data_IF_651761283353
#
_entry.id   IF_651761283353
#
_cell.length_a   1.000
_cell.length_b   1.000
_cell.length_c   1.000
_cell.angle_alpha   90.00
_cell.angle_beta   90.00
_cell.angle_gamma   90.00
#
_symmetry.space_group_name_H-M   'P 1'
#
loop_
_entity.id
_entity.type
_entity.pdbx_description
1 polymer ?
#
# COMPACT_ATOMS: atom_id res chain seq x y z
N UNK A 1 -18.90 -19.16 16.17
CA UNK A 1 -18.53 -19.76 14.78
C UNK A 1 -17.63 -18.78 13.64
N UNK A 2 -16.41 -19.54 13.42
CA UNK A 2 -15.11 -19.20 12.90
C UNK A 2 -15.46 -18.51 11.91
N UNK A 3 -15.42 -16.75 11.28
CA UNK A 3 -15.97 -16.82 9.76
C UNK A 3 -14.43 -17.13 9.03
N UNK A 4 -14.94 -18.24 8.38
CA UNK A 4 -14.01 -19.04 7.60
C UNK A 4 -13.30 -17.73 6.44
N UNK A 5 -11.99 -17.55 5.76
CA UNK A 5 -11.76 -16.82 5.28
C UNK A 5 -12.59 -17.24 3.83
N UNK A 6 -12.92 -16.69 3.53
CA UNK A 6 -13.56 -16.78 1.44
C UNK A 6 -12.61 -17.39 0.44
N UNK A 7 -12.31 -18.39 0.09
CA UNK A 7 -11.69 -19.42 -0.79
C UNK A 7 -11.12 -18.60 -1.96
N UNK A 8 -12.31 -17.80 -2.74
CA UNK A 8 -11.41 -17.28 -3.65
C UNK A 8 -10.72 -15.84 -3.14
N UNK A 9 -10.80 -15.13 -1.95
CA UNK A 9 -9.85 -13.94 -1.69
C UNK A 9 -8.87 -14.60 -1.15
N UNK A 10 -8.63 -16.04 -0.42
CA UNK A 10 -7.56 -16.86 -0.15
C UNK A 10 -6.37 -17.00 -0.96
N UNK A 11 -7.12 -17.04 -2.20
CA UNK A 11 -6.57 -17.59 -3.29
C UNK A 11 -5.77 -16.10 -4.36
N UNK A 12 -6.61 -15.65 -3.90
CA UNK A 12 -6.19 -14.01 -4.71
C UNK A 12 -5.37 -13.52 -3.99
N UNK A 13 -5.15 -13.54 -2.77
CA UNK A 13 -4.32 -13.18 -1.77
C UNK A 13 -3.16 -14.28 -2.08
N UNK A 14 -2.84 -14.79 -1.49
CA UNK A 14 -1.55 -15.53 -1.87
C UNK A 14 -0.97 -15.64 -3.17
N UNK A 15 -2.05 -15.60 -4.41
CA UNK A 15 -1.29 -15.22 -5.63
C UNK A 15 -0.22 -13.66 -6.00
N UNK A 16 -0.58 -12.85 -5.53
CA UNK A 16 -0.10 -11.90 -4.80
C UNK A 16 0.97 -11.08 -3.82
N UNK A 17 0.27 -11.53 -2.89
CA UNK A 17 1.35 -10.97 -1.42
C UNK A 17 2.80 -11.05 -1.67
N UNK A 18 3.62 -11.65 -2.38
CA UNK A 18 4.98 -11.99 -2.25
C UNK A 18 5.45 -10.62 -3.15
N UNK A 19 4.84 -10.99 -4.57
CA UNK A 19 5.32 -9.87 -5.19
C UNK A 19 4.72 -8.31 -4.78
N UNK A 20 3.65 -7.79 -4.44
CA UNK A 20 3.39 -6.80 -3.52
C UNK A 20 4.48 -6.33 -2.40
N UNK A 21 4.62 -7.58 -1.86
CA UNK A 21 5.57 -7.14 -0.02
C UNK A 21 6.50 -6.77 -0.91
N UNK A 22 7.49 -7.45 -1.71
CA UNK A 22 8.77 -7.24 -2.25
C UNK A 22 8.74 -5.71 -2.77
N UNK A 23 7.99 -5.47 -3.50
CA UNK A 23 7.60 -4.26 -3.90
C UNK A 23 7.04 -2.66 -2.69
N UNK A 24 6.49 -3.18 -1.98
CA UNK A 24 5.92 -2.30 -0.60
C UNK A 24 7.09 -2.23 0.15
N UNK A 25 8.09 -3.17 -0.15
CA UNK A 25 9.43 -3.07 0.74
C UNK A 25 10.31 -2.10 0.31
N UNK A 26 10.68 -2.12 -1.08
CA UNK A 26 11.34 -1.55 -1.95
C UNK A 26 11.36 -0.07 -1.43
N UNK A 27 9.79 0.39 -1.85
CA UNK A 27 9.57 1.79 -0.97
C UNK A 27 9.64 2.31 0.61
N UNK A 28 9.36 1.26 1.16
CA UNK A 28 9.30 1.51 2.96
C UNK A 28 10.97 1.33 3.25
N UNK A 29 11.39 1.00 2.61
CA UNK A 29 13.19 0.30 2.77
C UNK A 29 12.83 -0.60 4.43
N UNK A 30 11.34 -0.77 4.55
CA UNK A 30 11.40 -1.80 5.94
C UNK A 30 10.54 -3.31 5.25
N UNK A 31 10.88 -4.12 5.57
CA UNK A 31 9.81 -4.97 5.08
C UNK A 31 8.67 -5.20 6.35
N UNK A 32 8.43 -4.69 7.83
CA UNK A 32 7.92 -4.99 8.83
C UNK A 32 6.67 -4.13 8.49
N UNK A 33 6.93 -2.72 8.07
CA UNK A 33 5.88 -1.59 7.58
C UNK A 33 5.48 -2.02 6.20
N UNK A 34 6.36 -2.33 4.96
CA UNK A 34 5.62 -2.98 3.98
C UNK A 34 4.61 -4.06 4.05
N UNK A 35 5.20 -4.90 5.08
CA UNK A 35 3.49 -5.92 5.24
C UNK A 35 2.92 -5.28 6.30
N UNK A 36 2.53 -4.50 7.26
CA UNK A 36 1.81 -3.44 7.79
C UNK A 36 0.78 -3.11 6.78
N UNK A 37 1.63 -2.23 5.74
CA UNK A 37 0.89 -1.74 4.76
C UNK A 37 0.03 -2.56 3.96
N UNK A 38 0.07 -3.65 3.58
CA UNK A 38 -0.16 -4.84 2.77
C UNK A 38 -1.14 -5.31 3.45
N UNK A 39 -1.31 -6.16 4.54
CA UNK A 39 -2.08 -6.78 5.22
C UNK A 39 -3.47 -5.37 5.55
N UNK A 40 -3.03 -4.39 6.23
CA UNK A 40 -4.04 -2.76 5.74
C UNK A 40 -5.11 -2.86 4.56
N UNK A 41 -4.41 -2.96 3.42
CA UNK A 41 -5.12 -3.17 2.32
C UNK A 41 -5.70 -4.20 2.34
N UNK A 42 -5.14 -5.15 1.87
CA UNK A 42 -5.94 -6.29 1.92
C UNK A 42 -7.53 -6.79 2.68
N UNK A 43 -7.22 -6.05 4.11
CA UNK A 43 -8.10 -5.69 5.35
C UNK A 43 -9.41 -5.15 4.44
N UNK A 44 -8.70 -3.65 3.98
CA UNK A 44 -10.01 -2.98 3.09
C UNK A 44 -10.62 -3.35 2.20
N UNK A 45 -9.80 -4.38 1.15
CA UNK A 45 -10.46 -5.20 -0.14
C UNK A 45 -11.64 -6.28 0.72
N UNK A 46 -10.92 -7.16 1.74
CA UNK A 46 -11.61 -8.12 2.40
C UNK A 46 -13.22 -7.22 2.77
N UNK A 47 -13.26 -5.94 3.00
CA UNK A 47 -14.35 -5.67 3.27
C UNK A 47 -15.56 -5.51 2.26
N UNK A 48 -14.93 -5.49 0.68
CA UNK A 48 -15.71 -5.17 -0.62
C UNK A 48 -15.36 -6.29 -0.94
N UNK A 49 -15.24 -7.32 -0.89
CA UNK A 49 -14.78 -8.45 -1.51
C UNK A 49 -16.09 -8.91 -2.60
N UNK A 50 -15.83 -8.98 -3.76
CA UNK A 50 -16.63 -8.92 -4.85
C UNK A 50 -17.40 -7.74 -5.13
N UNK A 51 -17.04 -6.61 -4.98
CA UNK A 51 -18.11 -5.41 -4.96
C UNK A 51 -17.15 -4.29 -5.88
N UNK A 52 -15.30 -5.13 -6.22
CA UNK A 52 -15.10 -3.85 -6.46
C UNK A 52 -14.76 -4.69 -7.51
N UNK A 53 -14.64 -3.84 -9.02
CA UNK A 53 -14.30 -4.32 -10.24
C UNK A 53 -13.17 -5.20 -11.10
N UNK A 54 -12.37 -4.08 -10.16
CA UNK A 54 -10.53 -4.09 -10.15
C UNK A 54 -10.31 -4.88 -8.54
N UNK A 55 -10.13 -5.65 -8.34
CA UNK A 55 -9.43 -6.05 -6.68
C UNK A 55 -7.63 -5.31 -7.26
N UNK A 56 -7.21 -5.67 -8.12
CA UNK A 56 -6.01 -5.01 -8.21
C UNK A 56 -5.44 -3.65 -8.00
N UNK A 57 -5.80 -2.80 -9.11
CA UNK A 57 -6.15 -1.54 -9.05
C UNK A 57 -6.03 -0.87 -7.68
N UNK A 58 -7.67 -1.69 -6.96
CA UNK A 58 -7.66 -1.11 -5.90
C UNK A 58 -7.02 -1.36 -4.78
N UNK A 59 -6.17 -2.44 -4.71
CA UNK A 59 -5.35 -2.84 -3.78
C UNK A 59 -3.92 -2.22 -3.93
N UNK A 60 -3.67 -1.67 -4.92
CA UNK A 60 -2.23 -1.32 -5.03
C UNK A 60 -2.45 0.45 -4.77
N UNK A 61 -3.90 0.97 -4.91
CA UNK A 61 -3.93 2.22 -4.52
C UNK A 61 -3.53 2.41 -2.91
N UNK A 62 -4.85 1.49 -2.49
CA UNK A 62 -4.42 1.46 -0.98
C UNK A 62 -2.78 1.15 -0.44
N UNK A 63 -2.33 0.33 -0.86
CA UNK A 63 -0.94 0.11 -0.84
C UNK A 63 0.09 1.03 -0.94
N UNK A 64 0.24 2.11 -1.79
CA UNK A 64 0.83 2.87 -2.60
C UNK A 64 0.54 4.21 -2.30
N UNK A 65 -0.89 4.52 -1.85
CA UNK A 65 -1.07 6.09 -1.13
C UNK A 65 -0.26 6.59 -0.43
N UNK A 66 -0.61 5.74 0.79
CA UNK A 66 -0.27 6.25 2.05
C UNK A 66 1.40 6.11 1.63
N UNK A 67 1.88 5.02 1.65
CA UNK A 67 3.51 5.04 2.16
C UNK A 67 4.29 5.84 0.70
N UNK A 68 3.87 5.99 -0.74
CA UNK A 68 4.83 7.03 -1.42
C UNK A 68 4.97 8.06 -1.23
N UNK A 69 4.59 8.46 0.02
CA UNK A 69 4.40 10.28 0.77
C UNK A 69 5.18 10.13 2.20
N UNK A 70 5.58 8.91 2.34
CA UNK A 70 6.07 9.18 4.03
C UNK A 70 7.75 9.08 3.62
N UNK A 71 8.45 10.17 3.71
CA UNK A 71 9.62 9.92 4.86
C UNK A 71 9.99 9.25 5.60
N UNK A 72 10.86 8.44 5.49
CA UNK A 72 11.04 7.13 5.94
C UNK A 72 12.85 7.34 6.91
N UNK A 73 13.01 7.74 7.78
CA UNK A 73 14.26 7.65 8.33
C UNK A 73 15.37 6.55 7.68
N UNK A 74 16.08 6.28 6.90
CA UNK A 74 16.70 5.37 6.51
C UNK A 74 18.28 5.17 7.13
N UNK A 75 18.59 4.22 7.69
CA UNK A 75 20.09 4.01 8.30
C UNK A 75 20.63 2.85 8.48
N UNK A 76 21.20 2.70 7.25
CA UNK A 76 21.84 1.58 7.13
C UNK A 76 23.20 1.17 6.51
N UNK A 77 24.40 1.16 6.66
CA UNK A 77 25.44 1.21 6.35
C UNK A 77 25.49 0.00 5.06
N UNK A 78 25.42 -0.01 3.74
CA UNK A 78 25.81 -1.54 3.11
C UNK A 78 26.52 -2.26 3.32
N UNK A 79 26.32 -3.73 3.61
CA UNK A 79 26.99 -4.56 4.38
C UNK A 79 26.86 -5.71 2.39
N UNK A 80 26.17 -5.62 2.20
CA UNK A 80 25.71 -6.30 1.03
C UNK A 80 25.87 -5.53 -0.09
N UNK A 81 25.34 -6.49 -1.92
CA UNK A 81 24.91 -5.79 -2.80
C UNK A 81 23.68 -5.50 -2.49
N UNK A 82 22.73 -6.37 -1.98
CA UNK A 82 21.28 -6.02 -1.81
C UNK A 82 21.60 -4.79 -0.92
N UNK A 83 22.19 -4.55 0.31
CA UNK A 83 22.55 -3.39 1.18
C UNK A 83 22.76 -2.35 0.38
N UNK A 84 23.21 -2.32 -0.89
CA UNK A 84 23.60 -0.83 -1.60
C UNK A 84 22.46 -0.35 -2.71
N UNK A 85 21.52 -1.48 -2.79
CA UNK A 85 20.46 -0.92 -3.60
C UNK A 85 19.81 0.01 -2.75
N UNK A 86 19.30 -1.18 -1.72
CA UNK A 86 18.48 -0.58 -0.59
C UNK A 86 18.63 0.83 -0.11
N UNK A 87 20.43 0.87 0.06
CA UNK A 87 21.07 2.36 -0.06
C UNK A 87 20.93 3.32 -0.36
N UNK A 88 20.68 3.12 -2.03
CA UNK A 88 20.41 4.10 -2.85
C UNK A 88 19.21 4.48 -3.45
N UNK A 89 18.44 3.90 -3.18
CA UNK A 89 16.42 3.46 -2.65
C UNK A 89 16.51 5.03 -1.84
N UNK A 90 17.26 4.65 -0.71
CA UNK A 90 17.30 5.34 0.51
C UNK A 90 17.65 7.24 0.50
N UNK A 91 18.51 7.14 -0.91
CA UNK A 91 19.05 7.96 -1.20
C UNK A 91 17.96 9.21 -2.39
N UNK A 92 16.83 8.72 -2.52
CA UNK A 92 15.54 9.28 -3.56
C UNK A 92 14.60 9.48 -2.30
N UNK A 93 13.60 11.04 -3.07
CA UNK A 93 12.54 11.35 -2.56
C UNK A 93 11.56 9.87 -2.26
N UNK A 94 10.38 10.06 -1.42
CA UNK A 94 10.10 9.31 -0.95
C UNK A 94 8.87 9.18 -2.87
N UNK A 95 8.94 9.49 -3.52
CA UNK A 95 7.97 9.65 -4.65
C UNK A 95 8.53 9.56 -6.19
N UNK A 96 9.79 9.82 -5.95
CA UNK A 96 10.94 9.02 -6.73
C UNK A 96 11.03 7.51 -6.55
N UNK A 97 11.40 7.23 -5.58
CA UNK A 97 11.42 5.99 -5.16
C UNK A 97 10.40 5.02 -5.30
N UNK A 98 8.86 5.20 -5.10
CA UNK A 98 7.49 4.81 -5.35
C UNK A 98 7.38 4.68 -6.95
N UNK A 99 7.62 6.01 -7.64
CA UNK A 99 7.35 5.82 -9.08
C UNK A 99 8.55 5.18 -10.01
N UNK A 100 10.30 5.26 -9.30
CA UNK A 100 10.89 4.34 -10.09
C UNK A 100 10.38 2.40 -9.52
N UNK A 101 10.02 1.73 -8.55
CA UNK A 101 9.33 0.81 -8.03
C UNK A 101 7.88 0.27 -8.91
N UNK A 102 7.07 1.37 -8.70
CA UNK A 102 5.89 1.09 -9.81
C UNK A 102 5.83 0.64 -10.95
N UNK A 103 6.93 1.16 -11.76
CA UNK A 103 7.30 1.30 -13.55
C UNK A 103 8.33 0.06 -13.13
N UNK A 104 9.78 -0.15 -12.68
CA UNK A 104 10.23 -0.89 -13.04
C UNK A 104 10.20 -2.35 -12.43
N UNK A 105 9.79 -2.30 -11.41
CA UNK A 105 9.27 -3.91 -10.44
C UNK A 105 7.90 -4.00 -10.51
N UNK A 106 6.85 -3.28 -10.15
CA UNK A 106 5.60 -3.60 -10.73
C UNK A 106 4.87 -3.37 -11.84
N UNK A 107 5.84 -2.84 -12.76
CA UNK A 107 5.57 -3.17 -14.00
C UNK A 107 4.17 -2.05 -14.85
N UNK A 108 4.38 -1.20 -13.90
CA UNK A 108 3.49 -0.68 -14.07
C UNK A 108 3.36 0.70 -15.28
N UNK A 109 2.63 0.89 -16.57
CA UNK A 109 2.95 2.35 -16.99
C UNK A 109 2.93 3.27 -16.14
N UNK A 110 3.09 4.91 -17.16
CA UNK A 110 3.41 6.08 -16.50
C UNK A 110 1.71 6.25 -16.59
N UNK A 111 0.84 6.06 -17.07
CA UNK A 111 -0.61 5.98 -16.50
C UNK A 111 -0.90 5.61 -15.69
N UNK A 112 -0.95 4.18 -15.88
CA UNK A 112 -1.48 3.61 -13.83
C UNK A 112 -0.92 4.36 -13.14
N UNK A 113 0.59 4.20 -12.73
CA UNK A 113 1.27 5.47 -11.91
C UNK A 113 0.56 6.29 -11.25
N UNK A 114 0.35 7.55 -12.75
CA UNK A 114 0.06 8.76 -12.53
C UNK A 114 -2.03 8.87 -11.69
N UNK A 115 -2.06 8.11 -11.98
CA UNK A 115 -3.81 7.19 -11.96
C UNK A 115 -4.08 6.84 -10.35
N UNK A 116 -2.88 6.39 -10.00
CA UNK A 116 -2.82 5.38 -8.53
C UNK A 116 -1.52 6.20 -7.85
N UNK A 117 -1.04 7.48 -8.04
CA UNK A 117 -0.40 8.27 -7.48
C UNK A 117 -1.44 9.93 -7.30
N UNK A 118 -2.04 10.09 -7.80
CA UNK A 118 -2.70 11.35 -7.98
C UNK A 118 -1.98 12.44 -8.70
N UNK A 119 -1.11 11.70 -10.09
CA UNK A 119 -0.06 12.67 -10.38
C UNK A 119 -0.29 12.64 -11.89
N UNK A 120 0.31 13.19 -12.38
CA UNK A 120 0.34 13.62 -13.89
C UNK A 120 1.34 12.79 -14.77
N UNK A 121 0.97 12.28 -16.15
CA UNK A 121 1.71 11.94 -16.57
C UNK A 121 3.51 12.13 -16.98
N UNK A 122 3.32 13.91 -16.79
CA UNK A 122 4.34 14.64 -17.11
C UNK A 122 5.56 14.98 -16.23
N UNK A 123 4.73 14.65 -14.26
CA UNK A 123 5.21 14.55 -13.26
C UNK A 123 5.78 13.35 -13.06
N UNK A 124 4.87 12.20 -13.71
CA UNK A 124 5.46 10.67 -13.32
C UNK A 124 6.54 10.35 -14.44
N UNK A 125 6.74 11.14 -15.19
CA UNK A 125 8.09 10.81 -15.93
C UNK A 125 9.22 11.38 -15.74
N UNK A 126 9.20 12.67 -15.33
CA UNK A 126 10.12 13.54 -14.26
C UNK A 126 10.47 12.60 -13.03
N UNK A 127 9.62 12.16 -12.43
CA UNK A 127 10.17 11.63 -10.85
C UNK A 127 10.44 10.33 -11.47
N UNK A 128 10.63 9.27 -12.57
CA UNK A 128 10.89 8.54 -13.16
C UNK A 128 12.43 8.66 -13.86
N UNK A 129 12.81 10.17 -14.42
CA UNK A 129 14.09 10.09 -15.00
C UNK A 129 15.18 10.62 -13.73
N UNK A 130 14.38 11.41 -12.77
CA UNK A 130 15.38 11.78 -11.42
C UNK A 130 15.57 10.68 -10.63
N UNK A 131 15.03 9.98 -10.41
CA UNK A 131 15.17 8.52 -10.06
C UNK A 131 16.09 7.64 -10.22
N UNK A 132 16.22 7.28 -11.64
CA UNK A 132 17.05 6.64 -12.40
C UNK A 132 18.74 7.40 -12.48
N UNK A 133 18.26 8.69 -12.91
CA UNK A 133 19.74 9.27 -12.75
C UNK A 133 20.43 9.18 -11.84
N UNK A 134 19.64 9.04 -10.17
CA UNK A 134 20.15 9.13 -8.89
C UNK A 134 20.46 8.06 -8.80
N UNK A 135 19.98 7.26 -9.05
CA UNK A 135 20.19 5.55 -8.65
C UNK A 135 21.91 5.31 -9.36
N UNK A 136 21.75 5.97 -10.82
CA UNK A 136 22.62 5.74 -11.49
C UNK A 136 23.95 6.34 -10.81
N UNK A 137 23.94 7.50 -9.98
CA UNK A 137 24.74 8.17 -9.61
C UNK A 137 25.71 7.36 -8.26
N UNK A 138 24.72 6.41 -7.86
CA UNK A 138 24.95 5.89 -6.45
C UNK A 138 25.33 4.61 -6.49
N UNK A 139 25.30 4.01 -7.70
CA UNK A 139 25.32 2.53 -7.87
C UNK A 139 26.52 2.98 -8.78
N UNK A 140 27.01 3.77 -9.28
CA UNK A 140 28.23 3.77 -10.15
C UNK A 140 27.84 2.82 -11.63
N UNK A 141 26.62 2.85 -12.14
CA UNK A 141 26.39 2.48 -12.70
C UNK A 141 26.53 3.11 -14.41
N UNK A 142 27.37 2.67 -15.49
CA UNK A 142 26.77 3.31 -17.15
C UNK A 142 25.53 3.18 -17.63
N UNK A 143 24.60 2.00 -16.95
CA UNK A 143 23.35 1.82 -18.56
C UNK A 143 22.15 2.42 -17.22
N UNK A 144 20.69 2.97 -18.20
CA UNK A 144 20.25 3.99 -17.61
C UNK A 144 19.04 3.20 -17.95
N UNK A 145 19.09 1.86 -18.38
CA UNK A 145 18.17 0.80 -18.80
C UNK A 145 17.06 0.70 -17.61
N UNK A 146 15.81 0.82 -18.08
CA UNK A 146 14.86 0.04 -16.94
C UNK A 146 15.01 -1.49 -16.66
N UNK A 147 15.63 -2.17 -17.60
CA UNK A 147 15.73 -3.36 -17.26
C UNK A 147 17.06 -3.82 -16.36
N UNK A 148 17.86 -2.86 -16.45
CA UNK A 148 18.86 -3.37 -15.61
C UNK A 148 18.76 -2.46 -14.28
N UNK A 149 17.56 -1.80 -14.06
CA UNK A 149 17.00 -1.43 -12.53
C UNK A 149 16.46 -2.77 -11.92
N UNK A 150 15.35 -3.30 -12.97
CA UNK A 150 14.07 -4.37 -12.86
C UNK A 150 15.18 -5.51 -11.96
N UNK A 151 16.07 -5.94 -12.93
CA UNK A 151 17.00 -6.93 -12.39
C UNK A 151 17.47 -6.70 -10.90
N UNK A 152 18.01 -5.65 -10.85
CA UNK A 152 19.05 -4.87 -9.37
C UNK A 152 17.84 -5.06 -8.20
N UNK A 153 16.92 -4.41 -8.46
CA UNK A 153 15.62 -4.21 -7.71
C UNK A 153 14.90 -5.72 -7.02
N UNK A 154 14.72 -6.67 -7.67
CA UNK A 154 14.30 -8.19 -7.74
C UNK A 154 15.12 -8.28 -7.01
N UNK A 155 16.49 -8.73 -7.29
CA UNK A 155 17.20 -9.34 -6.36
C UNK A 155 17.64 -8.65 -4.73
N UNK A 156 17.42 -7.45 -4.73
CA UNK A 156 17.57 -6.48 -3.51
C UNK A 156 16.14 -7.18 -2.27
N UNK A 157 15.44 -7.54 -3.08
CA UNK A 157 14.18 -7.66 -2.23
C UNK A 157 13.94 -9.67 -2.51
N UNK A 158 14.82 -10.43 -2.93
CA UNK A 158 14.63 -11.88 -3.45
C UNK A 158 14.65 -13.01 -2.18
N UNK A 159 15.01 -11.95 -0.59
CA UNK A 159 15.08 -12.88 0.28
C UNK A 159 13.79 -12.25 1.28
N UNK A 160 13.29 -11.11 1.14
CA UNK A 160 11.90 -10.98 1.94
C UNK A 160 10.68 -11.90 1.85
N UNK A 161 10.92 -12.75 2.98
CA UNK A 161 9.96 -13.85 3.28
C UNK A 161 8.49 -13.27 3.54
N UNK A 162 7.78 -13.67 2.58
CA UNK A 162 6.14 -13.71 2.79
C UNK A 162 5.33 -14.20 3.55
N UNK A 163 4.75 -14.07 4.99
CA UNK A 163 3.83 -14.62 5.71
C UNK A 163 2.42 -14.90 5.11
N UNK A 164 2.05 -15.85 5.13
CA UNK A 164 0.44 -15.86 4.63
C UNK A 164 -0.59 -14.73 5.47
N UNK A 165 -1.33 -14.36 4.41
CA UNK A 165 -1.62 -12.50 5.00
C UNK A 165 -3.46 -13.36 4.69
N UNK A 166 -3.95 -14.01 3.75
CA UNK A 166 -5.38 -14.23 4.16
C UNK A 166 -5.84 -13.90 4.83
N UNK A 167 -5.71 -15.00 5.92
CA UNK A 167 -6.62 -15.46 7.33
C UNK A 167 -6.64 -14.06 8.15
N UNK A 168 -5.29 -13.62 8.45
CA UNK A 168 -5.27 -12.24 9.30
C UNK A 168 -5.94 -11.07 8.35
N UNK A 169 -5.89 -11.18 7.05
CA UNK A 169 -6.46 -9.74 6.58
C UNK A 169 -7.96 -10.44 6.53
N UNK A 170 -8.42 -11.16 6.27
CA UNK A 170 -10.20 -11.19 6.54
C UNK A 170 -10.53 -11.20 7.82
N UNK A 171 -10.01 -11.35 8.74
CA UNK A 171 -10.63 -11.27 10.16
C UNK A 171 -10.45 -10.09 10.53
N UNK A 172 -9.38 -8.92 9.86
CA UNK A 172 -9.14 -7.73 10.12
C UNK A 172 -10.05 -7.12 9.45
N UNK A 173 -10.64 -7.34 8.16
CA UNK A 173 -11.72 -6.93 7.37
C UNK A 173 -13.26 -7.02 8.20
N UNK A 174 -13.51 -8.45 8.62
CA UNK A 174 -14.70 -8.49 9.48
C UNK A 174 -14.23 -7.11 10.55
N UNK A 175 -13.37 -7.42 11.18
CA UNK A 175 -13.17 -6.35 12.27
C UNK A 175 -13.68 -4.94 11.99
N UNK A 176 -13.31 -4.72 10.95
CA UNK A 176 -13.79 -3.05 10.72
C UNK A 176 -14.62 -3.00 9.75
N UNK A 177 -15.48 -4.01 9.64
CA UNK A 177 -16.85 -3.63 8.77
C UNK A 177 -17.69 -3.62 10.77
N UNK A 178 -17.86 -4.56 11.44
CA UNK A 178 -18.37 -4.55 13.02
C UNK A 178 -18.44 -3.36 13.38
N UNK A 179 -16.97 -2.48 13.30
CA UNK A 179 -16.51 -1.27 13.86
C UNK A 179 -17.94 0.28 13.29
N UNK A 180 -17.65 -0.04 11.66
CA UNK A 180 -17.98 1.33 11.32
C UNK A 180 -19.79 0.59 11.20
N UNK A 181 -20.35 -0.46 11.98
CA UNK A 181 -21.83 -0.47 11.73
C UNK A 181 -22.19 -0.15 13.20
N UNK A 182 -21.50 -0.54 14.39
CA UNK A 182 -21.86 0.21 15.46
C UNK A 182 -21.75 1.58 15.74
N UNK A 183 -20.65 2.00 15.32
CA UNK A 183 -20.47 3.64 15.25
C UNK A 183 -21.53 4.19 14.84
N UNK A 184 -22.20 3.69 13.35
CA UNK A 184 -23.58 4.21 12.86
C UNK A 184 -24.71 4.19 13.70
N UNK A 185 -24.66 3.19 14.21
CA UNK A 185 -25.33 2.80 15.24
C UNK A 185 -25.55 3.71 16.11
N UNK A 186 -24.64 4.08 16.77
CA UNK A 186 -24.48 4.84 18.02
C UNK A 186 -25.17 6.10 17.41
N UNK A 187 -24.73 6.47 16.22
CA UNK A 187 -25.11 8.30 16.00
C UNK A 187 -26.52 7.60 15.51
N UNK A 188 -27.13 6.89 15.22
CA UNK A 188 -28.51 6.83 14.76
C UNK A 188 -29.46 7.31 16.50
N UNK A 189 -28.72 6.26 16.91
CA UNK A 189 -29.25 6.14 18.38
C UNK A 189 -29.29 7.69 19.02
N UNK A 190 -28.14 8.33 19.02
CA UNK A 190 -28.19 10.11 19.74
C UNK A 190 -28.67 10.06 19.12
N UNK A 191 -29.29 10.42 17.46
CA UNK A 191 -30.31 10.87 17.19
C UNK A 191 -31.65 10.94 17.41
N UNK A 192 -31.67 9.80 17.56
CA UNK A 192 -33.17 9.50 17.99
C UNK A 192 -33.70 9.93 19.54
N UNK A 193 -32.36 9.43 20.83
CA UNK A 193 -32.56 10.45 21.66
C UNK A 193 -32.55 11.52 21.96
N UNK A 194 -32.03 12.69 20.90
CA UNK A 194 -31.41 14.30 20.70
C UNK A 194 -33.26 14.39 20.56
N UNK A 195 -34.21 13.56 19.56
CA UNK A 195 -35.24 14.26 19.28
C UNK A 195 -35.92 14.12 20.15
N UNK A 196 -35.99 12.92 20.94
CA UNK A 196 -37.05 12.61 21.97
C UNK A 196 -36.64 13.32 23.13
N UNK A 197 -35.50 14.11 23.63
CA UNK A 197 -35.20 15.23 24.38
C UNK A 197 -35.81 16.36 24.05
N UNK A 198 -35.54 16.77 22.99
CA UNK A 198 -36.39 17.83 22.38
C UNK A 198 -37.60 17.86 22.34
N UNK A 199 -38.94 16.88 22.06
CA UNK A 199 -39.91 16.81 22.21
C UNK A 199 -39.98 17.13 23.80
N UNK A 200 -39.35 16.34 24.32
CA UNK A 200 -39.75 16.47 25.84
C UNK A 200 -39.59 17.96 26.50
N UNK A 201 -39.07 18.77 25.62
CA UNK A 201 -38.67 20.11 26.40
C UNK A 201 -39.34 21.06 25.77
N UNK A 202 -40.13 20.77 24.79
CA UNK A 202 -41.31 21.70 23.67
C UNK A 202 -42.54 21.30 24.53
N UNK A 203 -42.73 20.22 24.79
CA UNK A 203 -43.82 20.08 25.45
C UNK A 203 -44.07 19.73 27.03
N UNK A 204 -43.13 19.90 27.82
CA UNK A 204 -42.89 20.87 28.75
C UNK A 204 -42.65 22.41 28.71
N UNK A 205 -42.59 23.53 28.00
CA UNK A 205 -43.08 24.54 27.89
C UNK A 205 -44.61 25.20 27.08
N UNK A 206 -45.17 24.29 27.51
CA UNK A 206 -46.72 25.00 26.94
C UNK A 206 -47.81 24.41 28.33
#
# INVERSE_FOLDING_TARGET
MREYVDQEFAVYVDTRQERWLRGATLVCLDPVKAGSALRAAFARLAMRWGRVDDPDAYTLRLLYERIARRRLPWSKEPASEQGAVLSALGQLSPVQRAVVVLVAYEELTVVEVGNLLEMSHMAVREQLQGALSKLQAELGTSSSRIQDVQLMLAEAVDGVLSPGLADDAWAAGAALGRRRRRTGYWAAVALVVAAIISLLLFGLAQ
#
